data_IF_511847739619
#
_entry.id   IF_511847739619
#
_cell.length_a   1.000
_cell.length_b   1.000
_cell.length_c   1.000
_cell.angle_alpha   90.00
_cell.angle_beta   90.00
_cell.angle_gamma   90.00
#
_symmetry.space_group_name_H-M   'P 1'
#
loop_
_entity.id
_entity.type
_entity.pdbx_description
1 polymer ?
#
# COMPACT_ATOMS: atom_id res chain seq x y z
N UNK A 1 -16.17 28.78 -31.61
CA UNK A 1 -17.17 28.32 -31.35
C UNK A 1 -16.90 28.39 -30.02
N UNK A 2 -18.13 29.07 -29.29
CA UNK A 2 -17.71 29.47 -27.61
C UNK A 2 -17.92 28.02 -26.63
N UNK A 3 -17.19 27.49 -26.36
CA UNK A 3 -17.21 26.27 -25.35
C UNK A 3 -18.45 26.68 -24.41
N UNK A 4 -19.43 25.08 -24.89
CA UNK A 4 -20.19 25.17 -23.85
C UNK A 4 -20.61 25.26 -22.25
N UNK A 5 -19.21 25.04 -21.73
CA UNK A 5 -18.92 25.57 -20.57
C UNK A 5 -18.79 26.27 -20.43
N UNK A 6 -18.93 27.63 -21.12
CA UNK A 6 -18.53 29.16 -20.79
C UNK A 6 -19.77 29.62 -19.94
N UNK A 7 -20.92 29.51 -19.45
CA UNK A 7 -21.78 29.77 -18.24
C UNK A 7 -21.04 28.58 -17.15
N UNK A 8 -20.03 28.61 -16.24
CA UNK A 8 -19.43 27.73 -15.34
C UNK A 8 -20.70 27.79 -14.17
N UNK A 9 -21.66 27.60 -13.66
CA UNK A 9 -22.70 27.64 -12.93
C UNK A 9 -22.47 26.90 -11.76
N UNK A 10 -21.66 26.01 -11.74
CA UNK A 10 -21.00 25.26 -10.68
C UNK A 10 -20.16 26.64 -9.68
N UNK A 11 -19.43 27.05 -10.42
CA UNK A 11 -18.86 28.42 -9.80
C UNK A 11 -19.64 29.20 -9.16
N UNK A 12 -20.56 29.95 -8.91
CA UNK A 12 -21.43 30.49 -7.79
C UNK A 12 -21.82 30.26 -7.00
N UNK A 13 -21.56 28.64 -6.85
CA UNK A 13 -21.53 28.37 -4.99
C UNK A 13 -19.93 28.06 -4.52
N UNK A 14 -18.83 28.34 -5.43
CA UNK A 14 -17.97 28.38 -4.80
C UNK A 14 -17.06 29.61 -3.64
N UNK A 15 -16.62 29.40 -3.00
CA UNK A 15 -15.83 30.20 -2.16
C UNK A 15 -15.09 31.07 -3.18
N UNK A 16 -14.93 32.73 -2.51
CA UNK A 16 -14.60 33.99 -3.81
C UNK A 16 -13.06 33.47 -4.02
N UNK A 17 -12.43 33.05 -3.34
CA UNK A 17 -11.30 32.55 -3.22
C UNK A 17 -10.54 31.29 -3.92
N UNK A 18 -11.57 30.37 -4.16
CA UNK A 18 -11.40 29.35 -5.03
C UNK A 18 -10.91 29.66 -6.39
N UNK A 19 -10.34 29.36 -7.04
CA UNK A 19 -10.21 29.23 -8.50
C UNK A 19 -10.34 27.60 -9.29
N UNK A 20 -9.84 27.34 -10.51
CA UNK A 20 -10.05 26.14 -11.00
C UNK A 20 -8.50 25.93 -10.92
N UNK A 21 -7.95 24.86 -10.71
CA UNK A 21 -7.12 24.20 -10.59
C UNK A 21 -6.20 24.14 -11.89
N UNK A 22 -4.95 24.86 -12.10
CA UNK A 22 -4.52 24.44 -13.46
C UNK A 22 -4.12 23.00 -13.30
N UNK A 23 -4.95 21.94 -14.64
CA UNK A 23 -4.67 20.72 -14.62
C UNK A 23 -2.86 20.37 -14.38
N UNK A 24 -2.20 21.11 -14.90
CA UNK A 24 -0.53 21.19 -15.68
C UNK A 24 -0.26 20.72 -13.90
N UNK A 25 -0.59 21.53 -13.24
CA UNK A 25 0.63 21.55 -11.25
C UNK A 25 -0.27 19.84 -11.19
N UNK A 26 -0.66 19.51 -11.89
CA UNK A 26 -0.94 18.01 -11.22
C UNK A 26 -0.83 17.16 -12.16
N UNK A 27 -0.20 17.44 -13.57
CA UNK A 27 0.19 16.16 -14.54
C UNK A 27 1.91 15.93 -13.81
N UNK A 28 1.56 15.28 -13.02
CA UNK A 28 2.66 15.20 -12.42
C UNK A 28 2.39 13.15 -11.62
N UNK A 29 3.29 12.28 -10.96
CA UNK A 29 2.61 10.91 -10.34
C UNK A 29 3.42 11.08 -9.38
N UNK A 30 2.62 10.35 -8.20
CA UNK A 30 2.40 10.90 -6.61
C UNK A 30 4.12 10.57 -5.93
N UNK A 31 5.06 9.45 -6.62
CA UNK A 31 6.31 9.61 -6.33
C UNK A 31 7.25 10.67 -6.68
N UNK A 32 7.21 11.32 -7.94
CA UNK A 32 7.34 12.60 -7.99
C UNK A 32 6.59 13.87 -7.46
N UNK A 33 5.78 14.11 -7.14
CA UNK A 33 5.42 14.76 -6.22
C UNK A 33 5.82 14.69 -4.83
N UNK A 34 5.77 13.68 -4.36
CA UNK A 34 6.32 13.52 -2.59
C UNK A 34 7.73 13.49 -2.44
N UNK A 35 8.94 13.39 -3.71
CA UNK A 35 10.13 13.09 -3.44
C UNK A 35 10.60 14.26 -2.94
N UNK A 36 10.56 15.75 -3.80
CA UNK A 36 11.32 17.01 -2.67
C UNK A 36 10.97 17.25 -1.46
N UNK A 37 9.63 16.21 -1.04
CA UNK A 37 9.40 16.47 0.77
C UNK A 37 9.86 15.71 1.28
N UNK A 38 10.51 14.26 1.13
CA UNK A 38 11.69 13.53 1.67
C UNK A 38 13.03 14.10 1.19
N UNK A 39 13.33 14.68 0.63
CA UNK A 39 14.79 16.01 0.44
C UNK A 39 14.66 16.56 1.59
N UNK A 40 13.33 17.78 1.60
CA UNK A 40 13.83 19.02 1.99
C UNK A 40 13.50 18.64 3.85
N UNK A 41 12.53 17.37 4.09
CA UNK A 41 11.98 17.66 5.57
C UNK A 41 12.28 16.25 5.94
N UNK A 42 13.24 15.83 5.89
CA UNK A 42 14.25 13.91 5.83
C UNK A 42 13.71 14.10 7.39
N UNK A 43 14.08 14.78 8.43
CA UNK A 43 14.00 14.29 9.73
C UNK A 43 12.62 14.77 10.55
N UNK A 44 11.92 15.44 9.80
CA UNK A 44 10.38 15.77 10.23
C UNK A 44 9.48 14.50 10.37
N UNK A 45 9.02 13.83 11.20
CA UNK A 45 7.92 13.12 12.16
C UNK A 45 7.02 12.94 10.77
N UNK A 46 6.53 12.03 10.38
CA UNK A 46 5.42 11.50 8.89
C UNK A 46 4.49 10.69 9.61
N UNK A 47 4.63 9.74 10.39
CA UNK A 47 3.98 9.21 11.20
C UNK A 47 3.99 9.18 12.51
N UNK A 48 2.88 8.89 13.39
CA UNK A 48 3.53 7.92 14.90
C UNK A 48 2.31 6.56 14.93
N UNK A 49 2.96 6.19 15.84
CA UNK A 49 2.25 4.51 15.57
C UNK A 49 2.52 3.72 17.17
N UNK A 50 1.54 3.87 18.17
CA UNK A 50 1.76 3.28 19.47
C UNK A 50 3.09 3.49 20.08
N UNK A 51 3.65 4.76 19.87
CA UNK A 51 4.60 4.79 20.39
C UNK A 51 6.11 5.09 19.41
N UNK A 52 6.11 4.48 18.34
CA UNK A 52 6.55 4.72 17.24
C UNK A 52 6.57 5.85 16.90
N UNK A 53 7.71 6.64 16.71
CA UNK A 53 8.07 7.29 15.39
C UNK A 53 8.49 7.49 14.68
N UNK A 54 8.45 7.84 13.43
CA UNK A 54 8.92 8.10 12.11
C UNK A 54 9.10 8.51 11.08
N UNK A 55 10.42 9.09 10.91
CA UNK A 55 10.84 10.27 9.66
C UNK A 55 10.01 10.34 8.63
N UNK A 56 10.31 11.19 7.54
CA UNK A 56 9.84 10.79 5.85
C UNK A 56 11.05 10.15 5.86
N UNK A 57 12.54 10.52 6.00
CA UNK A 57 13.57 9.78 5.59
C UNK A 57 13.24 8.25 6.40
N UNK A 58 12.97 8.09 7.08
CA UNK A 58 12.18 6.14 7.44
C UNK A 58 11.47 6.38 6.28
N UNK A 59 10.11 6.81 6.13
CA UNK A 59 9.60 6.67 5.04
C UNK A 59 9.75 6.29 3.81
N UNK A 60 10.52 7.56 3.28
CA UNK A 60 11.23 6.82 2.31
C UNK A 60 12.06 5.49 1.99
N UNK A 61 12.63 5.01 2.98
CA UNK A 61 14.31 4.40 3.43
C UNK A 61 13.09 2.72 3.07
N UNK A 62 12.06 2.96 3.88
CA UNK A 62 11.13 1.46 4.02
C UNK A 62 10.70 1.20 2.50
N UNK A 63 9.89 2.21 1.91
CA UNK A 63 8.98 2.26 1.05
C UNK A 63 10.12 2.13 -0.21
N UNK A 64 11.53 2.75 -0.43
CA UNK A 64 12.18 1.88 -1.58
C UNK A 64 12.19 0.84 -1.09
N UNK A 65 12.53 -0.25 -0.33
CA UNK A 65 13.19 -1.35 -0.13
C UNK A 65 12.27 -2.07 -0.24
N UNK A 66 10.65 -1.90 0.20
CA UNK A 66 9.61 -2.70 -0.89
C UNK A 66 9.23 -2.58 -2.23
N UNK A 67 9.88 -1.36 -3.20
CA UNK A 67 9.51 -0.89 -4.48
C UNK A 67 10.79 -1.78 -4.97
N UNK A 68 12.04 -1.69 -4.65
CA UNK A 68 12.94 -1.77 -5.38
C UNK A 68 12.97 -4.14 -4.99
N UNK A 69 12.10 -4.49 -4.03
CA UNK A 69 12.03 -5.90 -3.91
C UNK A 69 11.00 -6.11 -5.12
N UNK A 70 9.76 -5.54 -4.92
CA UNK A 70 8.86 -6.10 -6.47
C UNK A 70 9.73 -5.63 -7.15
N UNK A 71 10.68 -4.77 -8.12
CA UNK A 71 11.29 -4.70 -8.84
C UNK A 71 12.53 -6.14 -9.33
N UNK A 72 12.31 -6.61 -8.16
CA UNK A 72 13.47 -7.73 -8.05
C UNK A 72 12.78 -8.88 -8.50
N UNK A 73 11.62 -9.15 -8.39
CA UNK A 73 10.35 -9.84 -8.38
C UNK A 73 9.67 -9.83 -9.81
N UNK A 74 10.36 -9.11 -10.46
CA UNK A 74 9.70 -8.48 -11.88
C UNK A 74 8.66 -8.11 -11.98
N UNK A 75 7.68 -7.06 -11.04
CA UNK A 75 7.33 -6.24 -11.20
C UNK A 75 7.34 -5.28 -12.02
N UNK A 76 6.75 -4.63 -12.69
CA UNK A 76 6.52 -3.75 -13.25
C UNK A 76 5.02 -2.98 -13.95
N UNK A 77 5.79 -1.66 -14.55
CA UNK A 77 4.44 -0.45 -15.00
C UNK A 77 3.22 -0.69 -15.27
N UNK A 78 2.09 -1.31 -14.01
CA UNK A 78 0.49 -2.04 -14.71
C UNK A 78 0.18 -3.26 -13.84
N UNK A 79 1.53 -3.66 -13.24
CA UNK A 79 1.20 -4.75 -12.12
C UNK A 79 1.01 -4.25 -10.77
N UNK A 80 -0.27 -5.03 -10.26
CA UNK A 80 -1.43 -4.60 -9.13
C UNK A 80 -0.34 -5.22 -7.77
N UNK A 81 -0.67 -4.75 -6.57
CA UNK A 81 -0.40 -4.68 -5.45
C UNK A 81 -1.59 -4.50 -4.49
N UNK A 82 -2.00 -5.76 -4.12
CA UNK A 82 -3.45 -5.65 -2.89
C UNK A 82 -2.45 -5.68 -1.60
N UNK A 83 -3.11 -4.64 -0.98
CA UNK A 83 -2.85 -3.54 0.46
C UNK A 83 -4.22 -4.43 1.52
N UNK A 84 -3.70 -5.60 2.50
CA UNK A 84 -4.57 -6.41 3.01
C UNK A 84 -4.28 -5.69 4.92
N UNK A 85 -3.68 -4.66 5.11
CA UNK A 85 -2.72 -4.28 6.63
C UNK A 85 -3.90 -3.41 7.17
N UNK A 86 -4.20 -3.46 8.49
CA UNK A 86 -5.00 -2.52 9.17
C UNK A 86 -3.84 -0.88 9.42
N UNK A 87 -4.31 0.10 9.75
CA UNK A 87 -3.61 1.12 10.14
C UNK A 87 -2.24 1.24 10.94
N UNK A 88 -1.44 0.54 10.16
CA UNK A 88 0.02 -0.19 10.93
C UNK A 88 1.14 1.04 9.69
N UNK A 89 2.50 0.92 10.45
CA UNK A 89 3.32 1.65 9.40
C UNK A 89 3.81 1.29 7.98
N UNK A 90 3.39 -0.08 8.27
CA UNK A 90 3.91 -1.16 6.78
C UNK A 90 2.50 -0.64 6.01
N UNK A 91 1.49 -0.48 6.28
CA UNK A 91 0.77 0.16 5.00
C UNK A 91 1.11 1.45 4.35
N UNK A 92 1.67 2.13 4.81
CA UNK A 92 2.39 3.48 4.07
C UNK A 92 3.35 3.08 3.17
N UNK A 93 4.15 2.38 4.07
CA UNK A 93 5.60 1.85 3.50
C UNK A 93 4.70 0.85 1.52
N UNK A 94 3.94 0.43 1.87
CA UNK A 94 3.42 -0.47 0.82
C UNK A 94 2.87 -0.04 -0.09
N UNK A 95 2.05 1.45 0.21
CA UNK A 95 1.45 1.91 -0.99
C UNK A 95 2.46 2.95 -1.48
N UNK A 96 3.23 3.43 -0.71
CA UNK A 96 4.41 4.25 -1.52
C UNK A 96 5.31 3.75 -2.09
N UNK A 97 5.88 2.54 -1.57
CA UNK A 97 6.74 1.54 -2.12
C UNK A 97 6.00 0.66 -3.69
N UNK A 98 4.42 0.74 -3.90
CA UNK A 98 3.91 -0.01 -4.71
C UNK A 98 4.07 1.26 -5.92
N UNK A 99 3.93 2.48 -5.35
CA UNK A 99 3.62 3.46 -6.54
C UNK A 99 4.56 3.94 -7.23
N UNK A 100 6.05 3.61 -6.22
CA UNK A 100 7.39 4.21 -6.75
C UNK A 100 8.02 3.02 -7.27
N UNK A 101 7.56 2.05 -7.56
CA UNK A 101 7.76 0.53 -8.56
C UNK A 101 6.96 0.68 -9.85
N UNK A 102 6.14 1.78 -9.73
CA UNK A 102 4.99 2.05 -11.14
C UNK A 102 4.05 1.37 -11.09
N UNK A 103 3.98 0.09 -10.05
CA UNK A 103 2.60 -0.44 -10.06
C UNK A 103 1.15 0.37 -9.11
N UNK A 104 0.33 -0.22 -9.58
CA UNK A 104 -0.96 0.08 -9.09
C UNK A 104 -1.42 -0.58 -7.54
N UNK A 105 -1.64 0.50 -6.64
CA UNK A 105 -1.99 -0.10 -5.83
C UNK A 105 -3.47 0.22 -5.34
N UNK A 106 -3.96 -1.52 -4.46
CA UNK A 106 -5.37 -1.65 -4.13
C UNK A 106 -5.72 -2.00 -3.25
N UNK A 107 -6.64 -1.33 -1.91
CA UNK A 107 -6.86 -1.31 -0.50
C UNK A 107 -8.10 -2.93 -0.78
N UNK A 108 -7.04 -4.15 0.09
CA UNK A 108 -7.79 -5.21 0.45
C UNK A 108 -8.63 -5.19 1.80
N UNK A 109 -9.70 -5.04 2.05
CA UNK A 109 -9.94 -5.07 3.38
C UNK A 109 -9.50 -6.12 3.73
N UNK A 110 -8.99 -5.88 5.55
CA UNK A 110 -8.67 -7.13 6.14
C UNK A 110 -9.68 -7.66 6.42
N UNK A 111 -10.85 -7.64 6.72
CA UNK A 111 -12.13 -7.86 6.93
C UNK A 111 -13.48 -8.47 6.22
N UNK A 112 -12.56 -8.68 4.83
CA UNK A 112 -13.52 -8.95 3.85
C UNK A 112 -13.51 -10.73 4.21
N UNK A 113 -14.21 -12.13 3.59
CA UNK A 113 -14.24 -13.10 4.13
C UNK A 113 -13.53 -13.95 2.81
N UNK A 114 -13.39 -14.99 2.86
CA UNK A 114 -12.23 -15.66 1.76
C UNK A 114 -12.55 -15.50 0.31
N UNK A 115 -13.88 -15.47 0.07
CA UNK A 115 -14.00 -15.47 -1.19
C UNK A 115 -14.14 -13.63 -1.51
N UNK A 116 -14.43 -13.22 -0.62
CA UNK A 116 -14.27 -11.29 -1.11
C UNK A 116 -13.10 -11.27 -1.68
N UNK A 117 -11.92 -11.60 -0.85
CA UNK A 117 -10.63 -11.45 -0.49
C UNK A 117 -10.14 -12.05 -2.13
N UNK A 118 -10.75 -13.65 -2.19
CA UNK A 118 -10.09 -13.77 -3.48
C UNK A 118 -10.81 -13.47 -4.79
N UNK A 119 -11.88 -12.95 -4.50
CA UNK A 119 -12.06 -12.30 -6.02
C UNK A 119 -11.66 -10.99 -6.05
N UNK A 120 -11.65 -10.20 -4.93
CA UNK A 120 -10.86 -8.71 -5.20
C UNK A 120 -9.42 -9.26 -5.56
N UNK A 121 -8.57 -9.86 -5.79
CA UNK A 121 -7.14 -10.46 -6.38
C UNK A 121 -7.41 -11.55 -7.23
N UNK A 122 -8.40 -11.76 -7.80
CA UNK A 122 -8.79 -12.29 -9.33
C UNK A 122 -8.84 -11.13 -10.09
N UNK A 123 -9.40 -10.11 -9.40
CA UNK A 123 -9.90 -8.82 -10.35
C UNK A 123 -9.08 -8.13 -10.54
N UNK A 124 -8.04 -8.02 -9.52
CA UNK A 124 -6.60 -6.96 -9.84
C UNK A 124 -5.83 -7.56 -10.86
N UNK A 125 -5.91 -9.31 -11.17
CA UNK A 125 -4.94 -10.00 -12.38
C UNK A 125 -5.66 -9.72 -13.35
N UNK A 126 -7.05 -9.64 -13.55
CA UNK A 126 -7.80 -9.95 -15.05
C UNK A 126 -7.22 -9.06 -16.15
N UNK A 127 -6.94 -8.41 -16.17
CA UNK A 127 -5.60 -7.40 -17.85
C UNK A 127 -4.32 -8.20 -17.61
N UNK A 128 -4.47 -9.33 -17.01
CA UNK A 128 -2.76 -9.97 -17.42
C UNK A 128 -2.04 -9.58 -16.54
N UNK A 129 -1.90 -8.60 -15.63
CA UNK A 129 -0.89 -8.30 -15.08
C UNK A 129 -0.46 -9.44 -13.97
N UNK A 130 0.69 -8.79 -13.35
CA UNK A 130 1.03 -9.26 -11.73
C UNK A 130 0.19 -9.05 -11.03
N UNK A 131 0.06 -9.76 -9.76
CA UNK A 131 -0.80 -9.30 -8.59
C UNK A 131 0.37 -10.18 -7.47
N UNK A 132 0.70 -8.89 -6.84
CA UNK A 132 1.17 -8.98 -5.20
C UNK A 132 0.23 -8.67 -3.76
N UNK A 133 0.79 -9.40 -3.11
CA UNK A 133 -0.57 -8.82 -2.04
C UNK A 133 0.40 -8.80 -0.40
N UNK A 134 0.46 -7.54 -0.15
CA UNK A 134 0.76 -7.54 1.69
C UNK A 134 -0.40 -7.66 2.58
N UNK A 135 -0.06 -8.37 3.56
CA UNK A 135 -0.86 -9.37 4.68
C UNK A 135 -0.03 -9.53 5.58
N UNK A 136 -1.02 -9.39 6.85
CA UNK A 136 -0.91 -9.64 8.00
C UNK A 136 -0.72 -11.49 7.99
N UNK A 137 0.41 -12.25 9.14
CA UNK A 137 0.80 -13.45 8.87
C UNK A 137 -0.57 -14.29 9.55
N UNK A 138 -1.10 -13.96 10.33
CA UNK A 138 -2.48 -14.18 10.74
C UNK A 138 -3.42 -14.82 9.55
N UNK A 139 -3.42 -13.75 8.74
CA UNK A 139 -4.64 -13.93 7.45
C UNK A 139 -3.55 -14.54 6.63
N UNK A 140 -2.52 -14.35 6.05
CA UNK A 140 -1.60 -15.40 5.53
C UNK A 140 -1.99 -16.96 5.96
N UNK A 141 -2.20 -16.98 6.86
CA UNK A 141 -2.09 -18.61 7.92
C UNK A 141 -3.44 -19.33 7.81
N UNK A 142 -4.44 -18.20 8.19
CA UNK A 142 -6.23 -18.86 8.32
C UNK A 142 -6.80 -18.50 7.25
N UNK A 143 -6.27 -17.55 6.28
CA UNK A 143 -7.10 -17.34 4.71
C UNK A 143 -6.59 -17.31 3.66
N UNK A 144 -5.81 -16.92 3.52
CA UNK A 144 -4.89 -16.50 1.85
C UNK A 144 -4.46 -17.74 1.55
N UNK A 145 -3.91 -19.03 2.41
CA UNK A 145 -3.33 -20.24 2.25
C UNK A 145 -4.45 -21.08 2.12
N UNK A 146 -5.85 -20.93 2.42
CA UNK A 146 -7.25 -21.50 1.71
C UNK A 146 -7.28 -21.01 0.13
N UNK A 147 -7.36 -20.10 0.19
CA UNK A 147 -7.63 -19.43 -1.62
C UNK A 147 -6.16 -19.36 -2.63
N UNK A 148 -4.87 -19.66 -1.82
CA UNK A 148 -3.72 -19.32 -2.61
C UNK A 148 -4.21 -20.36 -4.47
N UNK A 149 -4.22 -21.36 -4.16
CA UNK A 149 -4.00 -22.35 -5.10
C UNK A 149 -5.06 -22.01 -5.94
N UNK A 150 -5.90 -21.40 -5.87
CA UNK A 150 -6.84 -20.27 -7.21
C UNK A 150 -6.15 -19.21 -7.76
N UNK A 151 -5.21 -18.38 -6.79
CA UNK A 151 -5.14 -17.31 -7.18
C UNK A 151 -3.73 -17.30 -8.27
N UNK A 152 -4.39 -17.37 -9.77
CA UNK A 152 -2.96 -18.16 -10.92
C UNK A 152 -2.14 -16.48 -11.01
N UNK A 153 -2.82 -15.90 -10.44
CA UNK A 153 -1.50 -13.92 -11.06
C UNK A 153 -1.35 -13.53 -9.95
N UNK A 154 -0.96 -14.29 -8.71
CA UNK A 154 -0.50 -13.87 -7.65
C UNK A 154 0.86 -14.65 -7.11
N UNK A 155 1.66 -13.36 -7.36
CA UNK A 155 3.07 -13.58 -7.63
C UNK A 155 4.30 -13.62 -6.45
N UNK A 156 3.70 -12.48 -5.67
CA UNK A 156 4.55 -12.40 -4.64
C UNK A 156 3.45 -11.87 -3.60
N UNK A 157 3.72 -12.71 -1.85
CA UNK A 157 3.27 -12.22 -0.99
C UNK A 157 4.06 -11.71 0.32
N UNK A 158 4.05 -10.56 0.81
CA UNK A 158 4.35 -10.17 1.40
C UNK A 158 3.80 -10.11 3.03
N UNK A 159 4.37 -11.30 4.15
CA UNK A 159 3.43 -11.07 5.23
C UNK A 159 4.28 -10.56 6.19
N UNK A 160 3.27 -9.56 7.48
CA UNK A 160 4.17 -8.55 8.52
C UNK A 160 3.24 -9.09 9.50
N UNK A 161 4.28 -8.80 10.63
CA UNK A 161 2.79 -8.80 11.45
C UNK A 161 2.34 -6.92 12.20
N UNK A 162 1.35 -6.80 12.86
CA UNK A 162 0.91 -5.37 13.70
C UNK A 162 2.18 -4.90 14.17
N UNK A 163 2.76 -5.79 14.79
CA UNK A 163 4.29 -4.85 15.71
C UNK A 163 4.98 -5.23 14.60
N UNK A 164 5.22 -5.39 13.47
CA UNK A 164 6.60 -5.49 12.88
C UNK A 164 7.72 -4.71 12.33
N UNK A 165 6.85 -3.34 12.34
CA UNK A 165 8.06 -2.09 12.39
C UNK A 165 8.71 -1.80 13.68
N UNK A 166 8.31 -2.31 14.89
CA UNK A 166 9.17 -2.43 15.97
C UNK A 166 9.80 -3.13 16.40
N UNK A 167 11.56 -2.61 16.85
CA UNK A 167 13.04 -3.77 17.32
C UNK A 167 12.27 -5.03 17.37
N UNK A 168 13.06 -6.08 17.19
CA UNK A 168 12.71 -7.51 17.38
C UNK A 168 12.74 -7.57 18.89
N UNK A 169 13.51 -6.83 19.97
CA UNK A 169 12.70 -6.90 21.75
C UNK A 169 11.80 -6.57 22.03
N UNK A 170 11.28 -4.98 21.37
CA UNK A 170 9.95 -4.67 21.88
C UNK A 170 8.76 -5.41 21.25
N UNK A 171 8.83 -6.32 20.03
CA UNK A 171 8.27 -6.94 19.63
C UNK A 171 7.69 -7.87 20.27
N UNK A 172 8.89 -9.12 21.10
CA UNK A 172 8.58 -9.75 21.94
C UNK A 172 8.18 -9.62 23.19
N UNK A 173 8.66 -8.19 24.08
CA UNK A 173 7.93 -7.69 25.08
C UNK A 173 5.84 -7.64 24.73
N UNK A 174 6.06 -6.94 23.83
CA UNK A 174 4.40 -6.91 23.62
C UNK A 174 3.65 -8.32 23.26
N UNK A 175 4.02 -9.09 22.46
CA UNK A 175 3.31 -9.88 22.33
C UNK A 175 3.51 -10.62 23.84
N UNK A 176 4.56 -10.67 24.48
CA UNK A 176 4.51 -11.76 26.57
C UNK A 176 2.98 -10.41 27.11
N UNK A 177 2.23 -9.23 26.19
CA UNK A 177 1.55 -8.82 27.22
C UNK A 177 0.17 -8.57 26.70
N UNK A 178 0.26 -8.81 25.16
CA UNK A 178 -1.20 -8.23 24.46
C UNK A 178 -0.84 -9.94 23.72
N UNK A 179 -2.49 -9.71 23.61
CA UNK A 179 -3.14 -10.39 22.61
C UNK A 179 -2.71 -10.49 21.30
N UNK A 180 -1.68 -10.34 20.61
CA UNK A 180 -1.69 -10.41 19.28
C UNK A 180 -1.69 -11.34 18.41
N UNK A 181 -2.76 -11.72 17.07
CA UNK A 181 -2.81 -12.57 16.29
C UNK A 181 -1.53 -12.53 15.59
N UNK A 182 -1.25 -13.67 15.54
CA UNK A 182 0.18 -14.69 14.97
C UNK A 182 -0.65 -15.93 13.88
N UNK A 183 0.23 -15.73 13.14
CA UNK A 183 0.20 -16.98 11.84
C UNK A 183 1.87 -17.10 11.43
N UNK A 184 2.29 -18.56 10.79
CA UNK A 184 2.86 -19.55 10.47
C UNK A 184 3.05 -19.03 8.72
N UNK A 185 3.78 -18.07 8.77
CA UNK A 185 4.16 -18.02 7.08
C UNK A 185 5.10 -18.99 6.30
N UNK A 186 4.27 -19.77 5.25
CA UNK A 186 5.16 -21.03 4.69
C UNK A 186 5.02 -20.40 3.14
N UNK A 187 6.71 -21.00 2.62
CA UNK A 187 6.50 -20.82 1.15
C UNK A 187 4.87 -21.72 0.37
N UNK A 188 4.47 -20.53 -0.42
CA UNK A 188 3.22 -20.96 -1.16
C UNK A 188 3.47 -21.56 -2.71
N UNK A 189 2.78 -23.09 -3.32
CA UNK A 189 3.57 -23.32 -4.18
C UNK A 189 3.28 -22.39 -5.49
N UNK A 190 4.08 -22.62 -5.94
CA UNK A 190 5.02 -21.44 -7.26
C UNK A 190 4.68 -19.90 -6.65
N UNK A 191 4.55 -19.44 -5.51
CA UNK A 191 5.03 -18.15 -4.77
C UNK A 191 5.90 -18.02 -4.07
#
# INVERSE_FOLDING_TARGET
MSSPYESRFWMKSWDPNVKDLDPKEFETTYPEFVKPIFEKYPNTMALAYQGLEMTFEDLNRHSNKFANMLIEHGFKKGDAVGINLPNIPEYLYSVVGTLKAGCIVSGVSPLMSDVQMQYQLDDLGKSGNKVGLVTLDAIFEHRLKKIAPSLTQLEVVVATSVVGSFPKEQQEKIKAVQDIPEGVVTPLEGK
#
